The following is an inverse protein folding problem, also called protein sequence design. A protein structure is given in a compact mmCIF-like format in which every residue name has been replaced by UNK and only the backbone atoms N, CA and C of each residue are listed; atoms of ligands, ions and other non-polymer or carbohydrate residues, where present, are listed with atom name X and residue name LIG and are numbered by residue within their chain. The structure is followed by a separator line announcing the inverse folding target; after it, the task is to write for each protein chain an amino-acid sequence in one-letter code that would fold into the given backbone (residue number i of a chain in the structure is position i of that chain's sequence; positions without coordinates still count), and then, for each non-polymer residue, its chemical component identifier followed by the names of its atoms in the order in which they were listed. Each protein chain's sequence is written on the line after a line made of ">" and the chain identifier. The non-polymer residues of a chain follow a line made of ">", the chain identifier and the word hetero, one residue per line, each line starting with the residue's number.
data_IF_347934946301
#
_entry.id   IF_347934946301
#
_cell.length_a   1.000
_cell.length_b   1.000
_cell.length_c   1.000
_cell.angle_alpha   90.00
_cell.angle_beta   90.00
_cell.angle_gamma   90.00
#
_symmetry.space_group_name_H-M   'P 1'
#
loop_
_entity.id
_entity.type
_entity.pdbx_description
1 polymer ?
#
# COMPACT_ATOMS: atom_id res chain seq x y z
N UNK A 1 60.19 22.98 13.29
CA UNK A 1 59.83 22.07 14.55
C UNK A 1 57.82 22.20 14.50
N UNK A 2 58.13 23.62 14.51
CA UNK A 2 55.87 24.33 15.35
C UNK A 2 55.45 23.74 14.62
N UNK A 3 55.71 24.39 12.43
CA UNK A 3 55.43 23.91 12.13
C UNK A 3 55.05 22.09 11.43
N UNK A 4 55.83 21.37 11.69
CA UNK A 4 55.66 20.52 11.41
C UNK A 4 54.89 19.55 12.44
N UNK A 5 54.84 20.04 14.04
CA UNK A 5 53.64 19.29 14.80
C UNK A 5 52.32 20.37 14.05
N UNK A 6 52.43 21.31 13.89
CA UNK A 6 51.34 21.66 13.46
C UNK A 6 50.52 20.65 11.85
N UNK A 7 51.34 20.61 11.39
CA UNK A 7 51.21 19.53 10.25
C UNK A 7 50.51 17.97 10.59
N UNK A 8 50.90 18.12 11.81
CA UNK A 8 50.90 16.21 12.33
C UNK A 8 49.22 16.41 13.11
N UNK A 9 49.50 17.61 13.78
CA UNK A 9 47.98 17.06 14.85
C UNK A 9 47.04 17.85 14.00
N UNK A 10 47.21 18.62 13.02
CA UNK A 10 45.85 18.58 12.13
C UNK A 10 45.63 17.98 10.91
N UNK A 11 46.37 16.85 10.53
CA UNK A 11 46.54 15.85 9.74
C UNK A 11 46.43 16.30 8.12
N UNK A 12 47.05 17.12 8.15
CA UNK A 12 47.27 18.09 7.02
C UNK A 12 48.04 17.67 5.93
N UNK A 13 48.84 16.48 5.62
CA UNK A 13 49.11 16.13 4.44
C UNK A 13 47.94 14.71 4.19
N UNK A 14 47.03 14.62 4.90
CA UNK A 14 45.75 13.63 4.53
C UNK A 14 44.60 14.13 4.20
N UNK A 15 44.39 15.53 4.66
CA UNK A 15 43.30 16.64 3.59
C UNK A 15 43.52 17.08 2.87
N UNK A 16 44.97 17.26 2.50
CA UNK A 16 45.15 17.99 1.42
C UNK A 16 45.43 16.71 0.30
N UNK A 17 45.83 15.63 0.25
CA UNK A 17 45.51 14.52 -0.43
C UNK A 17 44.31 14.17 -0.87
N UNK A 18 43.18 14.08 0.20
CA UNK A 18 41.53 14.13 0.02
C UNK A 18 40.99 15.23 -0.88
N UNK A 19 41.66 16.27 -0.63
CA UNK A 19 41.31 17.34 -1.56
C UNK A 19 41.86 17.91 -2.83
N UNK A 20 42.84 17.34 -2.53
CA UNK A 20 43.26 16.63 -5.02
C UNK A 20 42.99 15.70 -5.22
N UNK A 21 42.27 14.87 -4.59
CA UNK A 21 41.32 13.91 -5.22
C UNK A 21 40.13 14.59 -5.34
N UNK A 22 39.80 15.24 -4.44
CA UNK A 22 37.97 16.00 -4.85
C UNK A 22 38.27 16.90 -6.17
N UNK A 23 39.55 17.60 -6.33
CA UNK A 23 39.85 18.51 -7.25
C UNK A 23 39.73 17.69 -8.64
N UNK A 24 40.22 16.44 -8.74
CA UNK A 24 40.23 16.01 -9.90
C UNK A 24 39.23 15.01 -10.34
N UNK A 25 38.73 14.83 -9.43
CA UNK A 25 37.24 13.89 -9.61
C UNK A 25 36.08 14.85 -10.00
N UNK A 26 35.95 16.13 -9.72
CA UNK A 26 35.77 17.42 -10.05
C UNK A 26 35.59 18.06 -11.21
N UNK A 27 36.74 17.96 -11.67
CA UNK A 27 37.67 18.80 -12.90
C UNK A 27 36.38 19.10 -14.20
N UNK A 28 35.53 18.07 -14.19
CA UNK A 28 34.78 18.06 -15.72
C UNK A 28 33.00 18.43 -15.15
N UNK A 29 33.37 18.95 -14.46
CA UNK A 29 31.76 20.28 -13.68
C UNK A 29 32.00 21.34 -13.65
N UNK A 30 32.16 22.13 -14.83
CA UNK A 30 31.81 23.06 -15.27
C UNK A 30 30.55 24.44 -14.68
N UNK A 31 29.69 23.89 -14.03
CA UNK A 31 28.98 24.49 -13.41
C UNK A 31 29.15 25.04 -11.18
N UNK A 32 28.78 26.13 -11.56
CA UNK A 32 29.13 26.09 -10.08
C UNK A 32 28.30 25.34 -9.06
N UNK A 33 29.83 25.05 -7.99
CA UNK A 33 29.04 23.86 -7.02
C UNK A 33 28.21 24.99 -6.13
N UNK A 34 27.74 24.05 -5.43
CA UNK A 34 26.41 24.52 -4.63
C UNK A 34 27.02 25.16 -3.39
N UNK A 35 26.87 25.93 -2.62
CA UNK A 35 27.24 26.69 -1.68
C UNK A 35 25.86 26.36 -0.60
N UNK A 36 26.18 26.52 1.04
CA UNK A 36 25.28 26.89 1.80
C UNK A 36 24.70 28.41 1.87
N UNK A 37 23.57 28.70 1.81
CA UNK A 37 22.91 29.70 1.68
C UNK A 37 22.87 30.45 2.90
N UNK A 38 23.10 30.10 4.30
CA UNK A 38 22.42 30.16 5.30
C UNK A 38 21.35 29.90 5.90
N UNK A 39 20.29 29.53 5.27
CA UNK A 39 19.22 29.01 5.51
C UNK A 39 19.10 27.34 5.59
N UNK A 40 19.38 27.00 7.24
CA UNK A 40 19.64 25.62 6.91
C UNK A 40 18.38 24.50 6.79
N UNK A 41 17.33 25.38 6.51
CA UNK A 41 15.92 24.59 5.94
C UNK A 41 15.89 24.70 4.32
N UNK A 42 16.79 25.24 3.61
CA UNK A 42 17.08 25.14 2.33
C UNK A 42 18.42 23.99 1.85
N UNK A 43 19.31 24.68 2.87
CA UNK A 43 20.95 23.52 2.79
C UNK A 43 21.02 22.43 3.44
N UNK A 44 19.27 21.99 4.19
CA UNK A 44 19.60 20.57 4.63
C UNK A 44 18.32 19.77 3.43
N UNK A 45 17.78 20.31 2.33
CA UNK A 45 16.14 20.22 1.69
C UNK A 45 17.12 19.16 0.66
N UNK A 46 18.77 19.12 0.37
CA UNK A 46 19.56 18.46 -0.96
C UNK A 46 19.50 17.11 -0.48
N UNK A 47 20.19 16.70 1.07
CA UNK A 47 20.11 15.83 1.13
C UNK A 47 18.82 14.93 2.12
N UNK A 48 17.96 15.47 2.59
CA UNK A 48 16.37 14.89 2.70
C UNK A 48 15.74 14.59 2.07
N UNK A 49 15.69 15.48 0.53
CA UNK A 49 14.15 14.70 -0.02
C UNK A 49 14.78 13.22 -0.96
N UNK A 50 15.87 13.49 -0.97
CA UNK A 50 15.60 11.89 -1.64
C UNK A 50 15.03 10.62 -0.97
N UNK A 51 15.93 10.83 0.17
CA UNK A 51 15.36 9.61 1.13
C UNK A 51 13.64 9.94 1.48
N UNK A 52 12.86 11.71 1.40
CA UNK A 52 11.31 10.98 1.52
C UNK A 52 11.23 11.13 0.31
N UNK A 53 11.67 10.94 -0.57
CA UNK A 53 11.02 10.56 -2.20
C UNK A 53 11.10 8.68 -2.30
N UNK A 54 12.27 8.49 -2.04
CA UNK A 54 12.30 7.11 -1.65
C UNK A 54 11.16 6.39 -0.46
N UNK A 55 11.16 6.95 0.17
CA UNK A 55 9.42 6.58 1.79
C UNK A 55 8.23 7.01 0.71
N UNK A 56 8.11 8.17 0.38
CA UNK A 56 6.74 8.49 -0.87
C UNK A 56 6.17 7.03 -1.59
N UNK A 57 7.54 6.91 -2.63
CA UNK A 57 7.35 5.36 -3.60
C UNK A 57 6.68 4.48 -2.89
N UNK A 58 7.86 4.02 -1.70
CA UNK A 58 7.53 2.93 -1.41
C UNK A 58 5.98 2.34 -1.00
N UNK A 59 5.60 3.71 -0.13
CA UNK A 59 4.71 3.68 0.93
C UNK A 59 3.33 3.66 -0.49
N UNK A 60 3.37 4.56 -1.26
CA UNK A 60 2.36 4.44 -2.77
C UNK A 60 1.92 3.01 -3.30
N UNK A 61 3.33 2.25 -3.34
CA UNK A 61 3.15 1.06 -3.89
C UNK A 61 2.54 0.05 -2.99
N UNK A 62 2.62 -0.06 -1.79
CA UNK A 62 1.98 -0.75 -0.45
C UNK A 62 0.67 -0.15 -0.34
N UNK A 63 0.22 1.34 -0.90
CA UNK A 63 -1.58 1.66 -0.64
C UNK A 63 -1.92 1.11 -1.71
N UNK A 64 -1.15 0.95 -2.76
CA UNK A 64 -1.62 0.50 -4.11
C UNK A 64 -2.26 -1.35 -3.95
N UNK A 65 -1.30 -1.76 -3.71
CA UNK A 65 -1.26 -3.20 -3.60
C UNK A 65 -2.44 -3.63 -2.48
N UNK A 66 -2.93 -2.45 -1.59
CA UNK A 66 -3.59 -2.59 -0.76
C UNK A 66 -4.87 -2.43 -0.78
N UNK A 67 -5.16 -1.57 -1.58
CA UNK A 67 -6.18 -0.85 -2.63
C UNK A 67 -6.83 -2.11 -3.46
N UNK A 68 -5.92 -2.80 -4.22
CA UNK A 68 -6.14 -3.71 -5.39
C UNK A 68 -6.71 -5.20 -4.76
N UNK A 69 -6.19 -5.66 -3.46
CA UNK A 69 -6.70 -6.69 -2.52
C UNK A 69 -7.84 -6.49 -2.15
N UNK A 70 -8.00 -4.94 -1.61
CA UNK A 70 -9.20 -5.21 -1.12
C UNK A 70 -10.67 -5.09 -1.67
N UNK A 71 -10.41 -4.13 -3.56
CA UNK A 71 -11.39 -4.70 -4.42
C UNK A 71 -11.88 -6.03 -4.64
N UNK A 72 -11.20 -6.92 -4.37
CA UNK A 72 -11.02 -8.11 -5.18
C UNK A 72 -11.51 -8.42 -4.20
N UNK A 73 -11.81 -8.41 -2.70
CA UNK A 73 -12.27 -9.38 -1.60
C UNK A 73 -13.48 -8.24 -0.88
N UNK A 74 -13.71 -7.50 -1.54
CA UNK A 74 -14.79 -6.80 -1.79
C UNK A 74 -15.84 -7.40 -3.03
N UNK A 75 -15.41 -7.43 -4.23
CA UNK A 75 -16.16 -8.64 -5.19
C UNK A 75 -16.69 -9.62 -4.78
N UNK A 76 -15.91 -10.21 -4.06
CA UNK A 76 -15.95 -11.72 -3.65
C UNK A 76 -17.04 -11.95 -2.61
N UNK A 77 -17.09 -10.53 -1.66
CA UNK A 77 -18.25 -10.46 -0.66
C UNK A 77 -19.51 -10.25 -1.28
N UNK A 78 -19.42 -9.33 -2.22
CA UNK A 78 -20.68 -9.28 -3.23
C UNK A 78 -21.45 -10.46 -3.86
N UNK A 79 -20.27 -11.15 -4.63
CA UNK A 79 -20.53 -12.48 -5.05
C UNK A 79 -21.45 -13.20 -4.35
N UNK A 80 -20.80 -13.45 -3.25
CA UNK A 80 -20.85 -14.79 -1.89
C UNK A 80 -22.49 -13.75 -1.46
N UNK A 81 -22.38 -12.40 -1.00
CA UNK A 81 -23.66 -12.26 -0.72
C UNK A 81 -24.81 -12.20 -1.86
N UNK A 82 -24.53 -12.11 -3.06
CA UNK A 82 -25.75 -12.34 -3.85
C UNK A 82 -26.03 -14.38 -4.01
N UNK A 83 -25.19 -14.94 -3.94
CA UNK A 83 -25.44 -16.29 -3.82
C UNK A 83 -26.04 -16.80 -2.44
N UNK A 84 -26.13 -16.11 -1.53
CA UNK A 84 -26.67 -16.32 -0.27
C UNK A 84 -28.49 -15.77 -0.25
N UNK A 85 -28.14 -14.88 -0.91
CA UNK A 85 -29.57 -14.19 -1.33
C UNK A 85 -30.61 -15.26 -1.90
N UNK A 86 -29.83 -15.77 -3.41
CA UNK A 86 -30.34 -16.75 -4.13
C UNK A 86 -31.02 -18.33 -3.42
N UNK A 87 -29.87 -18.61 -2.60
CA UNK A 87 -30.37 -19.79 -1.80
C UNK A 87 -31.18 -20.00 -0.84
N UNK A 88 -31.68 -18.61 -0.22
CA UNK A 88 -32.66 -18.05 0.57
C UNK A 88 -33.97 -18.04 0.10
N UNK A 89 -33.67 -17.57 -1.39
CA UNK A 89 -35.01 -17.23 -2.05
C UNK A 89 -35.75 -18.90 -2.90
N UNK A 90 -34.91 -19.91 -3.15
CA UNK A 90 -34.80 -21.14 -3.41
C UNK A 90 -35.52 -21.92 -2.21
N UNK A 91 -34.91 -22.10 -0.95
CA UNK A 91 -35.19 -22.24 0.20
C UNK A 91 -36.57 -21.99 0.82
N UNK A 92 -37.05 -20.78 0.19
CA UNK A 92 -38.46 -20.00 0.21
C UNK A 92 -39.64 -20.91 -0.30
N UNK A 93 -39.35 -20.68 -1.93
CA UNK A 93 -40.11 -21.41 -2.98
C UNK A 93 -40.06 -23.21 -2.03
N UNK A 94 -39.42 -23.74 -2.50
CA UNK A 94 -39.51 -25.20 -1.95
C UNK A 94 -40.25 -25.22 -0.25
N UNK A 95 -40.22 -24.41 0.60
CA UNK A 95 -40.76 -24.31 1.87
C UNK A 95 -42.11 -24.43 1.64
N UNK A 96 -43.05 -23.29 0.39
CA UNK A 96 -43.87 -22.72 0.22
C UNK A 96 -44.81 -23.86 -0.95
N UNK A 97 -43.98 -24.28 -1.55
CA UNK A 97 -44.42 -25.76 -2.31
C UNK A 97 -44.65 -26.94 -1.48
N UNK A 98 -44.38 -27.24 -0.30
CA UNK A 98 -44.16 -28.40 0.37
C UNK A 98 -45.31 -28.24 1.47
N UNK A 99 -45.40 -27.00 1.48
CA UNK A 99 -46.74 -26.61 2.36
C UNK A 99 -47.90 -26.31 1.73
N UNK A 100 -47.90 -25.69 0.60
CA UNK A 100 -48.92 -25.94 -0.72
C UNK A 100 -49.80 -27.27 -0.60
N UNK A 101 -48.54 -28.32 -0.71
CA UNK A 101 -48.96 -29.92 -0.86
C UNK A 101 -49.21 -30.52 0.21
N UNK A 102 -48.67 -30.15 1.46
CA UNK A 102 -49.66 -30.53 2.72
C UNK A 102 -51.05 -29.83 3.11
N UNK A 103 -51.57 -28.57 2.32
CA UNK A 103 -52.95 -27.85 2.52
C UNK A 103 -53.82 -28.90 1.44
N UNK A 104 -52.80 -29.18 0.07
CA UNK A 104 -54.09 -29.72 -0.93
C UNK A 104 -54.43 -31.26 -0.43
N UNK A 105 -53.62 -31.94 0.40
CA UNK A 105 -53.53 -33.19 0.74
C UNK A 105 -54.36 -33.51 2.29
N UNK A 106 -55.00 -32.31 3.11
CA UNK A 106 -55.53 -32.15 3.60
C UNK A 106 -57.11 -32.06 3.38
N UNK A 107 -57.20 -31.19 2.33
CA UNK A 107 -58.84 -30.42 2.08
C UNK A 107 -58.95 -32.20 1.31
N UNK A 108 -58.01 -32.91 0.34
CA UNK A 108 -58.39 -34.10 0.00
C UNK A 108 -58.81 -35.00 0.94
N UNK A 109 -58.20 -35.10 2.16
CA UNK A 109 -58.85 -36.21 2.82
C UNK A 109 -60.44 -35.68 3.69
N UNK A 110 -60.55 -34.47 4.26
CA UNK A 110 -61.52 -34.00 4.28
C UNK A 110 -62.85 -33.98 3.35
N UNK A 111 -62.91 -33.89 1.95
CA UNK A 111 -63.71 -34.19 0.77
C UNK A 111 -63.85 -35.75 1.07
N UNK A 112 -62.71 -36.65 1.35
CA UNK A 112 -63.08 -37.74 1.27
C UNK A 112 -63.98 -38.55 2.78
N UNK A 113 -63.93 -37.86 3.70
CA UNK A 113 -64.42 -38.06 4.88
C UNK A 113 -66.07 -37.59 4.63
N UNK A 114 -66.16 -36.58 3.94
CA UNK A 114 -67.50 -35.91 3.40
C UNK A 114 -68.51 -37.15 2.86
N UNK A 115 -67.57 -37.46 1.61
CA UNK A 115 -68.89 -38.56 0.86
C UNK A 115 -68.72 -40.14 1.54
N UNK A 116 -68.55 -40.62 2.79
CA UNK A 116 -68.98 -41.64 3.42
C UNK A 116 -69.96 -41.24 4.45
#
# INVERSE_FOLDING_TARGET
>A
EEVQALKEEGNLPVLLKSLDKLEREAKDKEAPAWRPTGIPEEDVRGAVVPYLLKQRKFLQKSLQEKQERNSQLAAAVLAGRQRIAELQEQIRRQKEEWQGTAVDGRKTMENLDDVS
#
